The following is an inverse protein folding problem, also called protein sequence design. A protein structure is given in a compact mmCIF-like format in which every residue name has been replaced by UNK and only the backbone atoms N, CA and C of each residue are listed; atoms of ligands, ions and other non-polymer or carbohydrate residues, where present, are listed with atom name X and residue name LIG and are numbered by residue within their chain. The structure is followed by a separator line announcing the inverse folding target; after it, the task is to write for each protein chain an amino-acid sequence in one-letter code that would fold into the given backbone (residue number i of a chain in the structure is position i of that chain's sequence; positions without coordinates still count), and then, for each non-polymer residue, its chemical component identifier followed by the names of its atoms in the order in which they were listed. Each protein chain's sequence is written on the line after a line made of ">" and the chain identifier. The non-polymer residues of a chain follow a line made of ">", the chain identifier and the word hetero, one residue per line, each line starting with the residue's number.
data_IF_518646983578
#
_entry.id   IF_518646983578
#
_cell.length_a   1.000
_cell.length_b   1.000
_cell.length_c   1.000
_cell.angle_alpha   90.00
_cell.angle_beta   90.00
_cell.angle_gamma   90.00
#
_symmetry.space_group_name_H-M   'P 1'
#
loop_
_entity.id
_entity.type
_entity.pdbx_description
1 polymer ?
#
# COMPACT_ATOMS: atom_id res chain seq x y z
N UNK A 1 13.64 16.97 -10.14
CA UNK A 1 13.40 15.46 -9.95
C UNK A 1 12.03 15.54 -10.63
N UNK A 2 12.34 14.38 -12.23
CA UNK A 2 10.84 14.49 -12.57
C UNK A 2 9.98 13.55 -12.47
N UNK A 3 8.75 14.03 -13.09
CA UNK A 3 7.44 13.57 -12.34
C UNK A 3 7.24 12.50 -12.38
N UNK A 4 8.00 11.33 -13.94
CA UNK A 4 8.40 9.89 -13.84
C UNK A 4 8.79 9.35 -12.17
N UNK A 5 9.93 9.95 -12.04
CA UNK A 5 10.76 9.89 -11.02
C UNK A 5 9.80 9.29 -9.61
N UNK A 6 9.07 10.68 -9.16
CA UNK A 6 8.02 10.44 -8.58
C UNK A 6 7.12 9.58 -8.71
N UNK A 7 6.55 9.16 -9.43
CA UNK A 7 5.17 8.09 -9.76
C UNK A 7 6.31 6.67 -9.30
N UNK A 8 7.46 6.53 -10.13
CA UNK A 8 8.29 5.45 -9.82
C UNK A 8 8.67 5.22 -8.15
N UNK A 9 9.11 6.21 -7.32
CA UNK A 9 9.59 6.25 -6.23
C UNK A 9 8.21 5.65 -5.72
N UNK A 10 7.11 6.70 -5.68
CA UNK A 10 5.93 6.03 -4.84
C UNK A 10 5.11 4.76 -5.58
N UNK A 11 5.21 4.21 -6.87
CA UNK A 11 5.54 2.48 -6.82
C UNK A 11 6.02 1.65 -6.22
N UNK A 12 7.57 1.98 -6.50
CA UNK A 12 8.36 1.03 -5.29
C UNK A 12 7.85 1.20 -3.75
N UNK A 13 7.35 2.04 -3.13
CA UNK A 13 6.74 2.54 -1.88
C UNK A 13 5.57 1.87 -1.95
N UNK A 14 4.92 1.69 -2.78
CA UNK A 14 3.38 0.62 -2.08
C UNK A 14 4.26 -0.71 -2.11
N UNK A 15 5.23 -1.22 -3.58
CA UNK A 15 5.10 -2.48 -3.65
C UNK A 15 5.76 -2.81 -2.09
N UNK A 16 7.22 -2.26 -1.35
CA UNK A 16 7.76 -2.35 -0.38
C UNK A 16 6.96 -2.24 1.03
N UNK A 17 5.81 -1.57 1.12
CA UNK A 17 4.76 -1.62 2.07
C UNK A 17 3.74 -3.11 2.01
N UNK A 18 3.22 -3.57 0.81
CA UNK A 18 2.24 -4.47 0.28
C UNK A 18 3.53 -5.60 0.92
N UNK A 19 5.20 -5.77 0.29
CA UNK A 19 5.62 -7.23 1.10
C UNK A 19 5.77 -7.57 2.58
N UNK A 20 6.01 -5.87 3.15
CA UNK A 20 6.14 -6.04 4.65
C UNK A 20 4.65 -6.32 5.14
N UNK A 21 3.49 -5.87 5.01
CA UNK A 21 2.59 -6.29 4.92
C UNK A 21 2.29 -7.78 5.39
N UNK A 22 2.61 -8.45 4.06
CA UNK A 22 2.37 -10.09 3.38
C UNK A 22 3.21 -11.01 4.25
N UNK A 23 4.30 -10.47 4.63
CA UNK A 23 5.48 -11.23 5.84
C UNK A 23 5.39 -10.80 6.65
N UNK A 24 4.66 -10.03 7.68
CA UNK A 24 3.92 -9.83 8.86
C UNK A 24 2.51 -10.59 8.99
N UNK A 25 2.04 -10.45 7.82
CA UNK A 25 0.68 -11.42 8.10
C UNK A 25 1.07 -12.93 7.93
N UNK A 26 2.16 -13.00 7.12
CA UNK A 26 2.30 -14.80 6.96
C UNK A 26 3.05 -14.98 8.54
N UNK A 27 4.13 -14.64 8.89
CA UNK A 27 4.58 -14.53 10.13
C UNK A 27 3.05 -14.42 11.10
N UNK A 28 2.47 -13.76 11.04
CA UNK A 28 0.93 -13.97 12.46
C UNK A 28 0.24 -15.46 11.77
N UNK A 29 0.05 -15.81 10.43
CA UNK A 29 -0.77 -16.53 10.53
C UNK A 29 0.26 -18.21 10.63
N UNK A 30 1.70 -18.45 10.75
CA UNK A 30 2.58 -19.70 11.05
C UNK A 30 2.09 -19.53 12.88
N UNK A 31 2.22 -18.73 13.25
CA UNK A 31 2.01 -18.66 14.87
C UNK A 31 0.39 -19.31 15.41
N UNK A 32 -0.60 -18.61 14.81
CA UNK A 32 -2.21 -18.91 14.95
C UNK A 32 -3.02 -19.71 14.28
N UNK A 33 -3.84 -20.52 14.29
CA UNK A 33 -4.40 -21.21 13.45
C UNK A 33 -5.93 -21.05 12.98
N UNK A 34 -6.20 -19.49 13.66
CA UNK A 34 -7.11 -19.19 13.27
C UNK A 34 -7.61 -18.58 12.36
N UNK A 35 -8.78 -17.82 11.60
CA UNK A 35 -9.17 -17.54 10.59
C UNK A 35 -9.23 -15.72 10.65
N UNK A 36 -9.17 -15.10 11.97
CA UNK A 36 -8.60 -13.78 11.85
C UNK A 36 -7.73 -13.32 11.04
N UNK A 37 -6.33 -13.80 10.84
CA UNK A 37 -4.76 -13.62 9.98
C UNK A 37 -5.27 -13.70 8.77
N UNK A 38 -6.25 -14.60 8.12
CA UNK A 38 -6.85 -14.69 6.75
C UNK A 38 -7.76 -13.21 6.04
N UNK A 39 -8.56 -13.31 6.65
CA UNK A 39 -9.51 -12.29 6.46
C UNK A 39 -8.55 -10.94 6.53
N UNK A 40 -8.34 -10.46 7.78
CA UNK A 40 -6.88 -9.48 6.88
C UNK A 40 -6.31 -9.11 6.09
N UNK A 41 -5.71 -10.47 5.76
CA UNK A 41 -4.89 -10.45 4.46
C UNK A 41 -5.95 -10.15 3.22
N UNK A 42 -7.13 -10.74 3.29
CA UNK A 42 -8.56 -10.45 2.10
C UNK A 42 -8.08 -8.96 2.19
N UNK A 43 -8.90 -8.22 3.44
CA UNK A 43 -8.80 -6.53 3.48
C UNK A 43 -7.48 -6.11 3.39
N UNK A 44 -5.83 -6.30 3.31
CA UNK A 44 -4.84 -5.83 3.07
C UNK A 44 -4.87 -5.81 1.48
N UNK A 45 -5.43 -6.82 0.71
CA UNK A 45 -5.23 -6.97 -0.53
C UNK A 45 -6.06 -6.06 -1.48
N UNK A 46 -7.49 -6.34 -0.85
CA UNK A 46 -8.93 -5.33 -1.39
C UNK A 46 -8.03 -3.80 -1.51
N UNK A 47 -7.59 -3.65 -0.18
CA UNK A 47 -7.10 -2.12 -0.37
C UNK A 47 -5.88 -1.92 -1.14
N UNK A 48 -5.03 -2.93 -1.46
CA UNK A 48 -4.12 -2.69 -2.13
C UNK A 48 -4.46 -2.25 -3.57
N UNK A 49 -5.41 -3.49 -3.96
CA UNK A 49 -6.40 -3.05 -4.97
C UNK A 49 -7.09 -1.89 -5.86
N UNK A 50 -7.48 -1.42 -4.24
CA UNK A 50 -7.86 0.08 -4.99
C UNK A 50 -7.23 1.25 -4.94
N UNK A 51 -6.11 0.96 -3.86
CA UNK A 51 -4.80 2.08 -4.09
C UNK A 51 -4.32 1.71 -5.10
N UNK A 52 -4.16 0.90 -5.84
CA UNK A 52 -2.95 1.18 -7.38
C UNK A 52 -3.97 2.05 -7.99
N UNK A 53 -5.05 1.55 -8.76
CA UNK A 53 -6.11 2.24 -9.70
C UNK A 53 -5.86 3.70 -9.44
N UNK A 54 -5.83 4.54 -8.60
CA UNK A 54 -5.14 6.06 -8.99
C UNK A 54 -3.59 6.32 -9.78
N UNK A 55 -2.70 5.39 -8.77
CA UNK A 55 -1.56 5.20 -9.58
C UNK A 55 -1.38 4.60 -10.81
N UNK A 56 -1.93 4.02 -11.37
CA UNK A 56 -1.91 2.95 -12.64
C UNK A 56 -2.61 4.22 -13.30
N UNK A 57 -3.53 4.42 -12.87
CA UNK A 57 -4.23 6.14 -13.89
C UNK A 57 -3.00 7.24 -13.98
N UNK A 58 -2.25 7.73 -13.18
CA UNK A 58 -1.40 8.83 -12.47
C UNK A 58 -0.21 8.71 -13.97
N UNK A 59 0.40 6.81 -13.94
CA UNK A 59 1.31 6.47 -14.70
C UNK A 59 0.75 6.41 -16.28
N UNK A 60 -0.20 5.70 -16.43
CA UNK A 60 -1.09 5.80 -17.77
C UNK A 60 -1.56 7.39 -18.48
N UNK A 61 -1.92 8.45 -17.65
CA UNK A 61 -1.37 9.83 -18.14
C UNK A 61 -0.77 10.64 -18.62
N UNK A 62 0.72 9.67 -17.59
CA UNK A 62 2.24 10.50 -18.05
C UNK A 62 2.41 10.11 -19.26
N UNK A 63 2.13 8.97 -19.67
CA UNK A 63 2.97 7.53 -20.69
C UNK A 63 1.82 8.55 -21.88
N UNK A 64 0.74 8.71 -21.79
CA UNK A 64 -0.26 8.83 -23.49
C UNK A 64 -0.31 10.99 -23.40
N UNK A 65 -0.08 11.40 -22.24
CA UNK A 65 -0.23 12.48 -22.74
C UNK A 65 0.80 13.71 -21.74
N UNK A 66 1.33 14.24 -22.71
CA UNK A 66 2.79 14.90 -22.44
C UNK A 66 1.83 16.42 -21.75
N UNK A 67 0.92 16.99 -21.64
CA UNK A 67 0.46 17.72 -21.39
C UNK A 67 0.15 18.02 -19.65
N UNK A 68 0.94 17.68 -18.94
CA UNK A 68 0.48 17.29 -17.51
C UNK A 68 0.66 18.25 -16.28
N UNK A 69 0.92 19.82 -16.79
CA UNK A 69 0.67 20.74 -15.43
C UNK A 69 -0.73 21.02 -15.39
N UNK A 70 -1.53 21.08 -16.51
CA UNK A 70 -2.90 21.89 -16.04
C UNK A 70 -4.08 20.94 -15.25
N UNK A 71 -3.87 19.52 -14.96
CA UNK A 71 -4.86 19.05 -14.50
C UNK A 71 -4.78 18.27 -12.95
N UNK A 72 -5.75 19.08 -13.08
CA UNK A 72 -6.35 18.87 -10.72
C UNK A 72 -6.53 17.61 -10.31
N UNK A 73 -7.18 16.92 -11.67
CA UNK A 73 -7.01 15.03 -11.65
C UNK A 73 -5.91 14.47 -11.27
N UNK A 74 -4.62 14.95 -12.45
CA UNK A 74 -3.57 13.92 -11.52
C UNK A 74 -3.26 14.47 -10.04
N UNK A 75 -3.12 15.59 -9.39
CA UNK A 75 -2.75 15.99 -8.18
C UNK A 75 -3.63 14.92 -7.13
N UNK A 76 -5.24 14.97 -7.58
CA UNK A 76 -6.49 14.49 -6.50
C UNK A 76 -5.96 12.79 -6.57
N UNK A 77 -5.37 12.36 -7.76
CA UNK A 77 -4.99 10.76 -7.69
C UNK A 77 -3.94 10.77 -6.94
N UNK A 78 -2.76 11.29 -7.12
CA UNK A 78 -0.91 11.40 -6.08
C UNK A 78 -1.37 11.45 -4.72
N UNK A 79 -2.51 12.63 -4.19
CA UNK A 79 -3.29 12.25 -2.85
C UNK A 79 -4.26 11.24 -2.76
N UNK A 80 -4.85 11.05 -3.29
CA UNK A 80 -5.35 9.74 -2.91
C UNK A 80 -4.66 8.66 -2.54
N UNK A 81 -3.68 8.37 -3.71
CA UNK A 81 -2.25 7.30 -3.26
C UNK A 81 -1.98 7.54 -2.44
N UNK A 82 -1.40 8.45 -1.94
CA UNK A 82 -0.39 9.14 -0.91
C UNK A 82 -1.14 8.72 0.60
N UNK A 83 -2.70 9.21 0.47
CA UNK A 83 -3.60 8.61 1.63
C UNK A 83 -3.51 7.44 1.58
N UNK A 84 -3.77 6.56 0.72
CA UNK A 84 -3.51 4.78 0.84
C UNK A 84 -2.43 4.78 1.44
N UNK A 85 -1.57 5.08 1.04
CA UNK A 85 0.20 4.66 1.62
C UNK A 85 -0.05 5.05 2.95
N UNK A 86 -0.42 6.15 3.59
CA UNK A 86 -0.82 6.24 4.92
C UNK A 86 -1.38 5.10 5.84
N UNK A 87 -2.60 5.02 5.11
CA UNK A 87 -3.17 3.77 5.39
C UNK A 87 -3.10 2.45 5.66
N UNK A 88 -2.35 1.82 4.55
CA UNK A 88 -1.37 0.65 4.78
C UNK A 88 -0.06 1.02 6.09
N UNK A 89 0.43 1.86 5.57
CA UNK A 89 1.46 1.59 6.98
C UNK A 89 0.63 1.83 8.47
N UNK A 90 -0.36 2.02 8.82
CA UNK A 90 -0.89 2.21 10.44
C UNK A 90 -1.27 0.30 10.15
N UNK A 91 -1.70 -0.23 8.96
CA UNK A 91 -1.62 -1.56 8.78
C UNK A 91 -0.23 -2.57 9.10
N UNK A 92 0.71 -2.07 8.45
CA UNK A 92 2.42 -2.36 8.92
C UNK A 92 1.88 -2.79 10.26
N UNK A 93 1.74 -1.14 10.87
CA UNK A 93 2.16 -1.19 12.22
C UNK A 93 1.06 -1.87 13.15
N UNK A 94 0.02 -2.34 12.74
CA UNK A 94 -0.56 -2.99 13.33
C UNK A 94 -0.37 -4.15 13.68
N UNK A 95 -0.32 -4.99 12.44
CA UNK A 95 0.19 -6.19 12.13
C UNK A 95 0.93 -6.53 13.01
N UNK A 96 2.59 -5.46 12.71
CA UNK A 96 3.81 -6.06 13.47
C UNK A 96 3.88 -5.48 14.84
N UNK A 97 2.97 -4.83 15.65
CA UNK A 97 2.69 -4.41 16.96
C UNK A 97 1.67 -5.64 17.69
N UNK A 98 0.88 -6.56 16.54
CA UNK A 98 -0.25 -7.47 17.15
C UNK A 98 0.85 -8.70 17.25
N UNK A 99 1.56 -8.92 16.44
CA UNK A 99 3.13 -10.08 16.46
C UNK A 99 4.12 -9.33 17.54
N UNK A 100 4.50 -8.37 17.61
CA UNK A 100 5.21 -8.25 18.99
C UNK A 100 4.91 -8.21 20.31
N UNK A 101 3.34 -8.01 20.67
CA UNK A 101 2.66 -8.05 22.02
C UNK A 101 2.42 -9.74 22.07
N UNK A 102 2.18 -10.51 20.64
CA UNK A 102 2.18 -12.13 21.37
C UNK A 102 3.40 -12.38 21.39
N UNK A 103 4.65 -12.71 21.02
CA UNK A 103 5.89 -12.50 21.06
C UNK A 103 6.23 -12.30 22.65
N UNK A 104 6.00 -11.38 23.44
CA UNK A 104 6.16 -10.98 24.19
C UNK A 104 5.07 -11.61 25.60
N UNK A 105 4.27 -12.67 25.11
CA UNK A 105 3.27 -13.41 25.99
C UNK A 105 3.79 -14.95 26.09
N UNK A 106 4.35 -15.27 25.58
CA UNK A 106 5.29 -16.37 25.52
C UNK A 106 6.29 -15.96 25.95
#
# INVERSE_FOLDING_TARGET
>A
MSDLTKILLTCFGFLLILSLLLRGIRKLMGNDKGSAPRILAGWFMGLFIIGAVPLMFALYTYITDERLDANIGLGLAMLFAWAYCALLLFGVLGVWGRYWWRGKRK
#
